data_IF_496381770100
#
_entry.id   IF_496381770100
#
_cell.length_a   1.000
_cell.length_b   1.000
_cell.length_c   1.000
_cell.angle_alpha   90.00
_cell.angle_beta   90.00
_cell.angle_gamma   90.00
#
_symmetry.space_group_name_H-M   'P 1'
#
loop_
_entity.id
_entity.type
_entity.pdbx_description
1 polymer ?
#
# COMPACT_ATOMS: atom_id res chain seq x y z
N UNK A 1 -10.56 10.29 -20.88
CA UNK A 1 -9.41 9.12 -19.96
C UNK A 1 -8.76 8.41 -20.83
N UNK A 2 -7.05 8.40 -20.91
CA UNK A 2 -6.50 7.67 -21.39
C UNK A 2 -6.54 6.20 -21.12
N UNK A 3 -6.36 5.19 -21.91
CA UNK A 3 -6.18 3.80 -21.64
C UNK A 3 -5.17 3.55 -21.40
N UNK A 4 -4.78 2.50 -20.29
CA UNK A 4 -3.89 1.82 -19.81
C UNK A 4 -2.35 1.69 -21.29
N UNK A 5 -2.55 1.89 -22.27
CA UNK A 5 -1.68 1.18 -23.64
C UNK A 5 -1.59 2.35 -23.93
N UNK A 6 -1.95 3.74 -23.58
CA UNK A 6 -1.61 5.05 -23.95
C UNK A 6 -0.47 5.87 -23.34
N UNK A 7 -0.58 5.15 -21.81
CA UNK A 7 0.57 5.58 -20.62
C UNK A 7 2.08 4.27 -21.16
N UNK A 8 3.19 5.15 -20.59
CA UNK A 8 4.67 4.78 -21.03
C UNK A 8 4.53 4.01 -19.90
N UNK A 9 5.80 2.84 -19.67
CA UNK A 9 5.88 1.91 -18.51
C UNK A 9 7.33 3.09 -17.93
N UNK A 10 7.17 2.95 -16.75
CA UNK A 10 8.18 3.76 -15.84
C UNK A 10 9.70 3.31 -15.87
N UNK A 11 10.60 4.47 -16.21
CA UNK A 11 11.86 4.24 -16.47
C UNK A 11 12.82 5.11 -16.12
N UNK A 12 14.10 4.59 -15.69
CA UNK A 12 15.32 5.84 -14.91
C UNK A 12 15.80 6.86 -16.07
N UNK A 13 15.21 6.46 -17.45
CA UNK A 13 15.81 7.29 -18.59
C UNK A 13 14.39 7.62 -19.77
N UNK A 14 14.49 8.78 -20.61
CA UNK A 14 13.63 8.93 -21.67
C UNK A 14 12.10 10.12 -20.71
N UNK A 15 11.14 9.77 -21.40
CA UNK A 15 10.03 10.08 -20.87
C UNK A 15 9.37 10.32 -19.90
N UNK A 16 9.65 9.25 -19.32
CA UNK A 16 9.21 8.36 -18.36
C UNK A 16 10.10 8.48 -16.83
N UNK A 17 10.97 8.96 -17.06
CA UNK A 17 11.93 9.68 -16.26
C UNK A 17 11.74 10.70 -14.75
N UNK A 18 10.83 11.57 -15.28
CA UNK A 18 10.02 12.44 -14.31
C UNK A 18 9.38 11.61 -13.06
N UNK A 19 8.68 10.40 -13.56
CA UNK A 19 7.54 9.78 -12.64
C UNK A 19 8.62 9.00 -11.91
N UNK A 20 9.76 8.51 -12.69
CA UNK A 20 10.93 7.10 -11.88
C UNK A 20 11.35 8.19 -10.55
N UNK A 21 12.10 9.22 -11.37
CA UNK A 21 12.81 10.24 -9.95
C UNK A 21 11.94 11.06 -9.07
N UNK A 22 10.65 11.10 -9.36
CA UNK A 22 9.62 11.55 -8.01
C UNK A 22 8.96 10.12 -7.69
N UNK A 23 9.78 8.56 -7.52
CA UNK A 23 9.39 7.41 -6.69
C UNK A 23 10.52 7.42 -6.01
N UNK A 24 11.71 7.79 -6.63
CA UNK A 24 12.90 7.40 -5.68
C UNK A 24 12.80 8.97 -4.63
N UNK A 25 12.40 10.42 -5.22
CA UNK A 25 12.65 11.21 -4.42
C UNK A 25 11.41 11.07 -3.32
N UNK A 26 10.52 9.96 -3.26
CA UNK A 26 9.61 9.71 -2.32
C UNK A 26 10.09 8.50 -1.31
N UNK A 27 11.46 8.27 -1.32
CA UNK A 27 12.31 7.35 -1.13
C UNK A 27 12.22 5.48 -0.91
N UNK A 28 11.99 5.46 -2.35
CA UNK A 28 11.57 4.11 -2.74
C UNK A 28 13.14 3.92 -3.25
N UNK A 29 13.44 2.98 -2.45
CA UNK A 29 14.91 2.11 -3.10
C UNK A 29 14.99 2.07 -4.33
N UNK A 30 16.50 2.68 -5.20
CA UNK A 30 16.57 2.47 -6.79
C UNK A 30 16.93 1.08 -6.62
N UNK A 31 17.26 0.18 -6.41
CA UNK A 31 17.66 -1.13 -6.40
C UNK A 31 16.55 -2.02 -6.29
N UNK A 32 15.40 -1.89 -5.69
CA UNK A 32 13.99 -2.45 -5.66
C UNK A 32 13.25 -1.87 -7.19
N UNK A 33 13.09 -0.59 -7.09
CA UNK A 33 12.24 0.21 -7.68
C UNK A 33 11.63 -0.70 -9.60
N UNK A 34 12.83 -1.32 -9.81
CA UNK A 34 12.57 -1.80 -11.67
C UNK A 34 11.57 -3.08 -11.30
N UNK A 35 12.00 -4.10 -10.34
CA UNK A 35 11.22 -4.82 -9.80
C UNK A 35 10.26 -4.67 -9.54
N UNK A 36 9.50 -3.30 -8.89
CA UNK A 36 8.20 -2.68 -8.65
C UNK A 36 7.51 -2.38 -9.32
N UNK A 37 8.22 -1.85 -10.60
CA UNK A 37 8.38 -0.85 -12.09
C UNK A 37 7.01 -2.16 -12.95
N UNK A 38 7.83 -3.23 -12.72
CA UNK A 38 7.29 -4.32 -13.94
C UNK A 38 6.29 -5.11 -12.77
N UNK A 39 6.61 -5.29 -11.79
CA UNK A 39 5.47 -5.92 -10.49
C UNK A 39 3.77 -5.57 -10.43
N UNK A 40 4.25 -4.23 -10.77
CA UNK A 40 2.68 -3.42 -10.43
C UNK A 40 2.11 -2.87 -11.54
N UNK A 41 2.88 -2.79 -12.65
CA UNK A 41 2.67 -2.33 -14.14
C UNK A 41 2.46 -0.65 -13.79
N UNK A 42 3.62 -0.06 -13.68
CA UNK A 42 3.89 1.10 -12.39
C UNK A 42 4.17 2.00 -14.47
N UNK A 43 3.24 2.97 -14.82
CA UNK A 43 3.19 3.94 -15.47
C UNK A 43 3.28 5.56 -15.25
N UNK A 44 3.66 6.27 -16.57
CA UNK A 44 3.89 7.70 -16.43
C UNK A 44 2.54 7.97 -17.57
N UNK A 45 2.01 9.11 -17.10
CA UNK A 45 1.21 10.03 -17.89
C UNK A 45 2.16 11.68 -18.45
N UNK A 46 2.74 11.28 -19.11
CA UNK A 46 3.69 12.69 -19.80
C UNK A 46 2.59 13.45 -19.78
N UNK A 47 1.42 13.79 -20.33
CA UNK A 47 0.37 15.25 -20.33
C UNK A 47 0.66 15.80 -19.09
N UNK A 48 -0.03 14.77 -18.34
CA UNK A 48 -0.69 14.87 -16.92
C UNK A 48 0.68 14.89 -15.85
N UNK A 49 1.78 14.81 -16.03
CA UNK A 49 2.68 14.82 -14.99
C UNK A 49 2.60 13.55 -14.07
N UNK A 50 2.12 12.81 -14.08
CA UNK A 50 1.16 11.81 -13.38
C UNK A 50 1.67 9.71 -12.99
N UNK A 51 2.65 9.63 -12.41
CA UNK A 51 2.73 8.40 -12.06
C UNK A 51 1.26 7.56 -11.43
N UNK A 52 1.21 6.51 -12.61
CA UNK A 52 0.13 5.72 -12.64
C UNK A 52 0.00 4.57 -12.20
N UNK A 53 -0.75 4.07 -11.34
CA UNK A 53 -1.50 2.51 -10.39
C UNK A 53 -2.18 2.03 -11.30
N UNK A 54 -1.96 1.27 -12.29
CA UNK A 54 -3.11 0.26 -12.71
C UNK A 54 -3.80 -0.34 -11.68
N UNK A 55 -5.22 -0.51 -12.14
CA UNK A 55 -5.84 -1.54 -11.64
C UNK A 55 -6.82 -2.56 -12.04
N UNK A 56 -6.24 -3.54 -11.54
CA UNK A 56 -6.88 -5.37 -11.88
C UNK A 56 -7.28 -5.93 -11.05
N UNK A 57 -8.68 -6.77 -11.82
CA UNK A 57 -8.68 -8.34 -11.26
C UNK A 57 -9.26 -9.39 -12.14
N UNK A 58 -8.92 -10.21 -12.31
CA UNK A 58 -8.88 -11.60 -12.62
C UNK A 58 -8.36 -11.25 -13.85
N UNK A 59 -7.31 -10.62 -14.29
CA UNK A 59 -6.93 -10.07 -15.33
C UNK A 59 -7.68 -8.75 -16.31
N UNK A 60 -8.85 -8.39 -15.91
CA UNK A 60 -9.17 -7.75 -16.65
C UNK A 60 -8.75 -6.13 -15.97
N UNK A 61 -8.72 -5.22 -16.77
CA UNK A 61 -8.20 -3.74 -16.40
C UNK A 61 -9.90 -2.96 -15.86
N UNK A 62 -9.82 -2.45 -15.04
CA UNK A 62 -10.70 -1.94 -13.96
C UNK A 62 -10.27 0.04 -13.76
N UNK A 63 -9.62 0.31 -14.70
CA UNK A 63 -9.13 1.83 -14.42
C UNK A 63 -7.50 1.77 -13.92
N UNK A 64 -7.49 3.05 -13.38
CA UNK A 64 -5.96 3.41 -12.22
C UNK A 64 -6.18 4.62 -11.23
N UNK A 65 -5.67 4.43 -10.74
CA UNK A 65 -4.96 5.69 -9.67
C UNK A 65 -4.23 6.50 -10.20
N UNK A 66 -3.79 7.72 -9.86
CA UNK A 66 -2.92 8.83 -10.80
C UNK A 66 -2.05 9.60 -9.75
N UNK A 67 -1.02 9.30 -9.59
CA UNK A 67 -0.43 10.46 -8.31
C UNK A 67 0.26 11.64 -9.47
N UNK A 68 -0.22 13.16 -9.17
CA UNK A 68 0.47 13.95 -9.86
C UNK A 68 2.13 14.24 -8.81
N UNK A 69 3.03 14.31 -9.73
CA UNK A 69 4.45 15.17 -9.55
C UNK A 69 4.72 16.16 -9.22
N UNK A 70 4.54 17.06 -9.83
CA UNK A 70 4.41 18.42 -9.63
C UNK A 70 3.69 19.02 -8.18
N UNK A 71 4.48 19.69 -7.39
CA UNK A 71 3.92 20.06 -5.82
C UNK A 71 2.80 21.05 -5.78
N UNK A 72 2.85 21.86 -7.14
CA UNK A 72 1.80 23.45 -7.22
C UNK A 72 0.72 22.24 -7.62
N UNK A 73 0.35 21.42 -8.31
CA UNK A 73 -0.95 20.35 -8.88
C UNK A 73 -2.03 20.48 -7.35
N UNK A 74 -2.85 21.19 -6.89
CA UNK A 74 -3.80 21.55 -5.99
C UNK A 74 -4.61 19.88 -5.67
N UNK A 75 -4.73 19.29 -6.89
CA UNK A 75 -5.19 17.72 -6.56
C UNK A 75 -3.97 16.51 -7.33
N UNK A 76 -3.39 16.47 -5.99
CA UNK A 76 -2.67 15.19 -6.35
C UNK A 76 -2.95 13.92 -6.90
N UNK A 77 -4.23 13.20 -6.28
CA UNK A 77 -4.90 12.27 -6.71
C UNK A 77 -5.83 12.24 -8.01
N UNK A 78 -5.90 11.88 -8.60
CA UNK A 78 -6.83 11.47 -9.73
C UNK A 78 -6.81 9.83 -9.74
N UNK A 79 -8.86 9.06 -9.95
CA UNK A 79 -9.00 7.99 -9.71
C UNK A 79 -9.91 8.06 -11.48
N UNK A 80 -9.46 7.18 -12.17
CA UNK A 80 -10.22 7.17 -13.34
C UNK A 80 -10.81 5.64 -13.70
N UNK A 81 -11.94 5.15 -12.84
CA UNK A 81 -12.46 3.74 -13.14
C UNK A 81 -13.01 3.81 -14.42
N UNK A 82 -13.08 2.25 -14.94
CA UNK A 82 -14.35 1.93 -15.79
C UNK A 82 -15.51 1.62 -14.69
N UNK A 83 -16.31 2.15 -15.20
CA UNK A 83 -17.72 1.67 -14.52
C UNK A 83 -17.98 2.06 -13.03
N UNK A 84 -17.08 2.66 -12.41
CA UNK A 84 -17.03 3.09 -11.08
C UNK A 84 -15.99 1.72 -9.82
N UNK A 85 -15.53 0.95 -10.80
CA UNK A 85 -14.69 -0.51 -10.24
C UNK A 85 -13.99 -0.30 -9.03
N UNK A 86 -13.12 1.09 -8.98
CA UNK A 86 -12.47 1.20 -7.77
C UNK A 86 -13.59 1.21 -6.73
N UNK A 87 -14.33 1.17 -6.88
CA UNK A 87 -15.73 1.49 -5.44
C UNK A 87 -15.77 0.00 -5.26
N UNK A 88 -15.66 -1.22 -5.96
CA UNK A 88 -16.04 -2.44 -5.85
C UNK A 88 -14.66 -3.45 -5.42
N UNK A 89 -13.53 -2.99 -5.88
CA UNK A 89 -12.56 -3.63 -6.02
C UNK A 89 -11.17 -3.06 -5.09
N UNK A 90 -10.24 -3.93 -4.88
CA UNK A 90 -9.28 -2.84 -3.72
C UNK A 90 -7.66 -3.61 -4.66
N UNK A 91 -6.42 -2.64 -4.35
CA UNK A 91 -5.66 -2.67 -5.40
C UNK A 91 -4.65 -3.83 -5.05
N UNK A 92 -4.37 -4.28 -6.29
CA UNK A 92 -3.21 -5.36 -6.30
C UNK A 92 -4.51 -6.68 -5.80
N UNK A 93 -6.11 -6.79 -6.36
CA UNK A 93 -6.87 -7.75 -5.80
C UNK A 93 -7.01 -9.48 -6.38
N UNK A 94 -5.86 -9.50 -7.54
CA UNK A 94 -5.53 -10.83 -7.22
C UNK A 94 -4.14 -11.08 -6.72
N UNK A 95 -3.46 -10.67 -6.19
CA UNK A 95 -2.35 -10.76 -5.02
C UNK A 95 -3.14 -11.45 -3.61
N UNK A 96 -4.08 -10.52 -3.63
CA UNK A 96 -4.71 -10.45 -2.51
C UNK A 96 -5.67 -11.95 -2.41
N UNK A 97 -6.21 -12.26 -3.35
CA UNK A 97 -7.36 -13.79 -3.74
C UNK A 97 -5.67 -14.62 -3.65
N UNK A 98 -4.43 -14.51 -3.76
CA UNK A 98 -3.17 -15.27 -3.53
C UNK A 98 -3.51 -16.11 -2.51
N UNK A 99 -3.54 -14.88 -1.21
CA UNK A 99 -3.06 -15.41 -0.06
C UNK A 99 -1.04 -14.98 0.34
N UNK A 100 -1.24 -15.42 1.10
CA UNK A 100 0.33 -15.22 1.61
C UNK A 100 0.07 -15.35 3.38
N UNK A 101 1.74 -15.03 3.54
CA UNK A 101 1.85 -14.81 5.21
C UNK A 101 1.11 -13.29 6.18
N UNK A 102 1.49 -12.60 5.54
CA UNK A 102 0.77 -11.27 6.00
C UNK A 102 -0.09 -10.04 5.02
N UNK A 103 -1.35 -10.28 5.50
CA UNK A 103 -2.13 -8.78 4.59
C UNK A 103 -1.98 -7.57 5.00
N UNK A 104 -1.08 -6.60 4.48
CA UNK A 104 -1.09 -5.07 4.62
C UNK A 104 -2.65 -4.50 4.00
N UNK A 105 -3.55 -3.50 4.59
CA UNK A 105 -4.28 -3.25 4.00
C UNK A 105 -3.80 -1.76 4.40
N UNK A 106 -4.04 -1.00 3.42
CA UNK A 106 -3.34 0.24 4.09
C UNK A 106 -4.33 1.56 2.60
N UNK A 107 -4.60 2.90 3.05
CA UNK A 107 -5.19 3.53 2.45
C UNK A 107 -5.21 4.29 1.15
N UNK A 108 -3.75 4.18 0.48
CA UNK A 108 -3.49 4.65 -0.96
C UNK A 108 -2.50 3.61 -1.58
N UNK A 109 -2.53 3.37 -3.01
CA UNK A 109 -1.94 2.69 -3.80
C UNK A 109 -0.67 2.64 -3.40
N UNK A 110 0.07 4.28 -3.12
CA UNK A 110 1.48 4.25 -2.91
C UNK A 110 1.83 3.73 -1.80
N UNK A 111 1.16 3.94 -0.52
CA UNK A 111 1.20 3.72 0.68
C UNK A 111 1.66 1.39 0.44
N UNK A 112 0.70 1.15 -0.09
CA UNK A 112 0.66 -0.52 -0.40
C UNK A 112 1.83 -1.01 -1.21
N UNK A 113 2.36 0.33 -2.44
CA UNK A 113 3.66 0.04 -3.01
C UNK A 113 4.84 0.05 -1.91
N UNK A 114 4.82 1.13 -1.36
CA UNK A 114 5.92 1.26 -0.01
C UNK A 114 5.83 0.46 0.59
N UNK A 115 4.99 -0.14 1.40
CA UNK A 115 4.95 -1.64 1.90
C UNK A 115 5.41 -2.48 1.48
N UNK A 116 5.15 -3.20 0.34
CA UNK A 116 5.98 -4.32 -0.59
C UNK A 116 7.10 -3.78 -1.26
N UNK A 117 7.59 -2.57 -1.16
CA UNK A 117 9.05 -2.28 -1.33
C UNK A 117 9.73 -2.70 -0.13
N UNK A 118 9.26 -2.34 1.11
CA UNK A 118 9.76 -2.93 2.96
C UNK A 118 9.67 -4.34 2.87
N UNK A 119 9.10 -4.97 2.12
CA UNK A 119 8.67 -6.35 2.62
C UNK A 119 10.36 -7.06 1.95
N UNK A 120 10.88 -7.96 2.81
CA UNK A 120 12.09 -8.80 2.82
C UNK A 120 11.63 -9.83 1.63
N UNK A 121 12.85 -10.17 1.00
CA UNK A 121 12.96 -11.50 0.03
C UNK A 121 12.09 -12.63 0.33
N UNK A 122 11.41 -13.23 -0.30
CA UNK A 122 11.41 -14.97 0.37
C UNK A 122 9.78 -14.11 1.36
N UNK A 123 9.46 -13.40 1.64
CA UNK A 123 8.41 -12.89 2.75
C UNK A 123 6.95 -12.67 1.30
N UNK A 124 6.17 -13.73 1.71
CA UNK A 124 5.09 -13.46 0.86
C UNK A 124 3.73 -13.06 1.45
N UNK A 125 4.06 -12.12 1.76
CA UNK A 125 3.20 -10.52 2.72
C UNK A 125 2.42 -10.35 1.46
N UNK A 126 1.40 -9.78 1.68
CA UNK A 126 0.69 -8.78 0.46
C UNK A 126 0.14 -7.42 0.98
N UNK A 127 -0.07 -6.23 0.22
CA UNK A 127 -0.27 -4.48 0.54
C UNK A 127 -1.11 -4.60 -0.55
N UNK A 128 -2.31 -4.10 -0.12
CA UNK A 128 -3.36 -3.77 -0.64
C UNK A 128 -3.77 -2.22 -0.50
N UNK A 129 -4.69 -1.52 -1.05
CA UNK A 129 -5.48 -0.08 -0.43
C UNK A 129 -6.50 -0.17 -1.01
N UNK A 130 -7.39 0.70 -0.38
CA UNK A 130 -8.78 0.89 -0.45
C UNK A 130 -9.43 2.21 -1.79
N UNK A 131 -8.35 2.48 -2.13
CA UNK A 131 -8.21 4.11 -2.34
C UNK A 131 -8.65 4.84 -1.69
N UNK A 132 -8.37 5.01 -0.72
CA UNK A 132 -8.54 5.96 0.71
C UNK A 132 -8.98 5.57 2.19
N UNK A 133 -9.67 6.58 2.85
CA UNK A 133 -9.45 6.76 4.09
C UNK A 133 -10.81 6.21 4.72
N UNK A 134 -11.77 5.80 3.39
CA UNK A 134 -13.41 5.53 4.14
C UNK A 134 -13.65 4.05 2.52
N UNK A 135 -13.43 2.83 3.22
CA UNK A 135 -13.59 1.95 2.43
C UNK A 135 -15.31 1.51 2.02
N UNK A 136 -15.54 1.36 0.77
CA UNK A 136 -16.82 0.99 0.48
C UNK A 136 -17.52 -0.72 1.48
N UNK A 137 -18.69 -0.66 1.70
CA UNK A 137 -19.18 -2.26 1.79
C UNK A 137 -18.63 -3.21 0.99
N UNK A 138 -18.83 -3.20 -0.18
CA UNK A 138 -17.95 -3.77 -0.97
C UNK A 138 -16.37 -3.92 -1.44
N UNK A 139 -15.82 -2.95 -0.71
CA UNK A 139 -14.29 -2.80 -0.17
C UNK A 139 -14.16 -3.78 0.76
N UNK A 140 -15.17 -3.51 1.74
CA UNK A 140 -15.15 -4.30 2.66
C UNK A 140 -15.04 -5.88 3.12
N UNK A 141 -16.31 -6.19 2.11
CA UNK A 141 -16.70 -7.46 2.01
C UNK A 141 -15.83 -8.10 1.11
N UNK A 142 -14.68 -7.76 0.15
CA UNK A 142 -13.68 -8.30 -0.51
C UNK A 142 -12.48 -8.24 0.51
N UNK A 143 -12.26 -7.70 1.25
CA UNK A 143 -11.34 -7.91 2.46
C UNK A 143 -11.43 -8.94 3.11
N UNK A 144 -13.03 -8.92 4.26
CA UNK A 144 -13.72 -10.01 4.95
C UNK A 144 -13.34 -11.30 4.12
N UNK A 145 -13.83 -11.20 2.19
CA UNK A 145 -13.66 -12.28 2.35
C UNK A 145 -11.98 -13.03 1.90
N UNK A 146 -10.74 -12.24 1.94
CA UNK A 146 -9.41 -12.41 1.72
C UNK A 146 -8.91 -13.17 2.88
N UNK A 147 -9.50 -12.79 4.49
CA UNK A 147 -8.60 -13.00 5.85
C UNK A 147 -8.33 -14.44 5.90
N UNK A 148 -9.16 -15.55 5.26
CA UNK A 148 -8.91 -16.97 5.68
C UNK A 148 -7.45 -17.34 4.70
N UNK A 149 -6.99 -16.49 3.56
CA UNK A 149 -6.16 -16.42 2.51
C UNK A 149 -4.71 -16.28 3.76
N UNK A 150 -4.87 -15.71 4.86
CA UNK A 150 -3.35 -15.52 5.51
C UNK A 150 -3.61 -15.64 6.62
N UNK A 151 -2.02 -15.59 7.09
CA UNK A 151 -2.01 -16.21 8.98
C UNK A 151 -2.46 -14.85 9.65
N UNK A 152 -1.88 -13.38 9.05
CA UNK A 152 -2.30 -11.70 9.77
C UNK A 152 -2.51 -11.19 9.00
N UNK A 153 -3.47 -9.98 9.30
CA UNK A 153 -4.07 -8.91 8.71
C UNK A 153 -4.03 -7.96 9.08
N UNK A 154 -3.18 -7.21 9.17
CA UNK A 154 -2.97 -5.67 9.45
C UNK A 154 -3.89 -4.47 8.84
N UNK A 155 -4.68 -3.81 9.04
CA UNK A 155 -4.97 -2.56 8.90
C UNK A 155 -3.65 -1.10 9.10
N UNK A 156 -3.35 -0.68 8.70
CA UNK A 156 -2.39 0.66 8.71
C UNK A 156 -2.68 1.70 7.69
N UNK A 157 -3.69 2.30 8.31
CA UNK A 157 -3.95 3.89 7.97
C UNK A 157 -3.29 4.59 8.06
N UNK A 158 -3.09 6.48 7.55
CA UNK A 158 -2.86 7.62 8.32
C UNK A 158 -2.81 7.89 9.49
N UNK A 159 -2.06 8.21 10.15
CA UNK A 159 -1.72 8.69 11.45
C UNK A 159 -2.89 8.90 12.34
N UNK A 160 -3.34 10.41 11.86
CA UNK A 160 -4.48 11.08 12.14
C UNK A 160 -5.99 10.40 12.21
N UNK A 161 -5.67 9.55 11.53
CA UNK A 161 -7.00 8.06 11.67
C UNK A 161 -6.55 7.12 12.24
N UNK A 162 -6.23 6.99 12.80
CA UNK A 162 -5.59 6.08 14.10
C UNK A 162 -6.83 5.23 14.89
N UNK A 163 -8.01 6.45 15.35
CA UNK A 163 -9.06 5.80 15.97
C UNK A 163 -10.02 4.88 15.44
N UNK A 164 -10.06 5.45 14.02
CA UNK A 164 -10.92 5.02 12.36
C UNK A 164 -9.76 3.43 12.42
N UNK A 165 -8.62 3.11 12.09
CA UNK A 165 -7.60 2.22 11.48
C UNK A 165 -8.61 0.93 13.01
N UNK A 166 -8.31 1.28 13.99
CA UNK A 166 -8.63 0.29 15.37
C UNK A 166 -10.19 0.13 14.92
N UNK A 167 -11.34 0.98 14.99
CA UNK A 167 -12.62 0.79 14.37
C UNK A 167 -12.84 -0.32 13.00
N UNK A 168 -12.17 0.31 12.25
CA UNK A 168 -12.12 -0.77 10.97
C UNK A 168 -11.30 -2.40 10.98
N UNK A 169 -10.28 -2.36 11.95
CA UNK A 169 -10.24 -3.27 12.31
C UNK A 169 -10.79 -4.16 12.81
N UNK A 170 -11.38 -3.35 14.39
CA UNK A 170 -12.73 -4.34 14.71
C UNK A 170 -13.74 -4.89 14.32
N UNK A 171 -14.35 -3.72 13.25
CA UNK A 171 -15.17 -3.96 11.78
C UNK A 171 -14.95 -5.28 11.22
N UNK A 172 -13.74 -5.73 10.82
CA UNK A 172 -13.37 -6.47 10.07
C UNK A 172 -13.24 -8.21 10.45
N UNK A 173 -12.67 -7.71 12.00
CA UNK A 173 -12.84 -9.25 12.73
C UNK A 173 -14.16 -9.62 13.13
N UNK A 174 -15.04 -8.32 13.36
CA UNK A 174 -16.37 -9.33 13.35
C UNK A 174 -17.72 -9.61 12.56
N UNK A 175 -16.99 -9.39 11.12
CA UNK A 175 -17.69 -10.01 9.59
C UNK A 175 -16.95 -11.00 9.63
N UNK A 176 -15.81 -11.16 9.93
CA UNK A 176 -15.05 -12.16 9.03
C UNK A 176 -15.32 -13.74 10.30
N UNK A 177 -15.46 -13.07 11.55
CA UNK A 177 -15.52 -13.94 13.13
C UNK A 177 -14.18 -15.23 13.04
N UNK A 178 -13.15 -13.79 12.85
CA UNK A 178 -11.80 -14.68 13.21
C UNK A 178 -10.61 -13.44 13.80
N UNK A 179 -10.13 -13.79 14.65
CA UNK A 179 -9.22 -12.87 15.51
C UNK A 179 -7.70 -12.34 14.66
N UNK A 180 -7.77 -12.74 13.84
CA UNK A 180 -6.17 -12.32 13.11
C UNK A 180 -6.43 -11.21 12.12
N UNK A 181 -7.16 -10.30 12.80
CA UNK A 181 -6.92 -8.97 11.91
C UNK A 181 -6.47 -7.95 13.44
N UNK A 182 -6.14 -7.28 12.76
CA UNK A 182 -5.14 -6.01 13.61
C UNK A 182 -5.33 -5.10 13.34
N UNK A 183 -5.00 -3.63 13.74
CA UNK A 183 -3.86 -2.68 14.14
C UNK A 183 -3.15 -2.15 13.88
N UNK A 184 -2.15 -1.38 13.09
CA UNK A 184 -1.54 -0.61 13.28
C UNK A 184 -1.20 0.70 13.67
N UNK A 185 -0.46 1.33 14.31
CA UNK A 185 -0.33 2.64 14.73
C UNK A 185 1.21 3.10 14.26
N UNK A 186 1.23 3.59 13.43
CA UNK A 186 2.29 4.22 12.78
C UNK A 186 3.63 5.42 13.32
N UNK A 187 2.61 5.76 14.09
CA UNK A 187 2.74 7.33 15.44
C UNK A 187 2.51 8.78 14.50
N UNK A 188 2.94 9.56 15.70
CA UNK A 188 2.12 10.61 14.86
C UNK A 188 3.17 11.59 14.28
N UNK A 189 4.43 11.16 14.23
CA UNK A 189 5.55 11.63 13.07
C UNK A 189 5.43 11.07 12.07
N UNK A 190 5.05 10.14 11.56
CA UNK A 190 4.88 9.80 10.51
C UNK A 190 2.98 10.10 10.06
N UNK A 191 2.97 10.19 8.39
CA UNK A 191 1.97 11.13 8.25
C UNK A 191 1.12 9.55 7.90
N UNK A 192 1.70 8.99 7.06
CA UNK A 192 1.20 7.90 5.88
C UNK A 192 2.80 6.94 5.68
N UNK A 193 2.22 5.32 5.76
CA UNK A 193 3.17 4.57 5.39
C UNK A 193 3.94 5.33 4.46
N UNK A 194 3.77 5.78 3.40
CA UNK A 194 4.85 6.23 2.26
C UNK A 194 4.94 7.18 2.16
N UNK A 195 5.62 8.14 3.73
CA UNK A 195 6.07 9.59 3.98
C UNK A 195 6.68 8.59 5.45
N UNK A 196 7.06 7.47 5.58
CA UNK A 196 8.44 6.99 6.70
C UNK A 196 9.34 6.94 6.34
N UNK A 197 10.59 6.97 6.90
CA UNK A 197 11.70 6.51 6.48
C UNK A 197 11.54 4.98 6.08
N UNK A 198 12.46 4.65 5.19
CA UNK A 198 12.38 4.16 4.47
C UNK A 198 13.08 2.57 5.41
N UNK A 199 13.96 2.55 5.92
CA UNK A 199 14.68 1.80 6.96
C UNK A 199 13.81 1.50 8.48
N UNK A 200 12.97 2.38 8.83
CA UNK A 200 11.46 2.54 9.76
C UNK A 200 10.55 1.27 9.33
N UNK A 201 9.69 1.39 8.16
CA UNK A 201 8.91 0.98 7.86
C UNK A 201 9.54 -0.61 7.27
N UNK A 202 10.50 -1.56 7.13
CA UNK A 202 11.22 -2.09 6.48
C UNK A 202 10.94 -3.06 8.11
N UNK A 203 11.52 -2.13 9.08
CA UNK A 203 11.65 -2.47 10.04
C UNK A 203 10.03 -2.98 10.83
N UNK A 204 8.85 -2.21 10.69
CA UNK A 204 7.80 -1.97 11.20
C UNK A 204 6.96 -3.73 10.22
N UNK A 205 7.62 -3.61 9.03
CA UNK A 205 6.25 -4.92 7.66
C UNK A 205 7.45 -6.01 8.20
N UNK A 206 8.79 -5.86 8.71
CA UNK A 206 9.67 -7.05 9.37
C UNK A 206 8.47 -7.83 10.84
N UNK A 207 8.67 -7.41 11.58
CA UNK A 207 8.05 -7.20 13.26
C UNK A 207 6.42 -7.89 12.81
N UNK A 208 6.02 -6.93 12.13
CA UNK A 208 4.35 -7.23 11.80
C UNK A 208 4.49 -8.39 11.01
N UNK A 209 5.10 -9.22 10.31
CA UNK A 209 5.27 -9.95 9.28
C UNK A 209 5.38 -11.43 10.65
N UNK A 210 6.57 -11.05 11.20
CA UNK A 210 6.94 -11.78 12.17
C UNK A 210 5.80 -12.71 13.17
N UNK A 211 5.38 -12.14 13.98
CA UNK A 211 4.67 -11.97 14.75
C UNK A 211 3.05 -11.16 15.19
N UNK A 212 2.12 -12.21 15.27
CA UNK A 212 0.50 -11.65 15.67
C UNK A 212 0.72 -10.38 16.73
N UNK A 213 0.16 -9.47 17.03
CA UNK A 213 -0.10 -8.53 18.14
C UNK A 213 -1.95 -7.76 17.33
N UNK A 214 -2.97 -8.35 18.20
CA UNK A 214 -3.98 -7.09 17.46
C UNK A 214 -4.15 -5.48 17.70
N UNK A 215 -3.00 -5.30 17.85
CA UNK A 215 -2.65 -3.59 18.17
C UNK A 215 -1.42 -3.50 18.35
N UNK A 216 -0.53 -3.31 17.06
CA UNK A 216 1.07 -2.54 16.88
C UNK A 216 1.12 -0.96 17.41
N UNK A 217 1.85 -0.71 17.96
CA UNK A 217 2.42 0.78 18.38
C UNK A 217 3.47 0.82 18.39
N UNK A 218 3.63 1.73 17.09
CA UNK A 218 5.38 1.17 16.69
C UNK A 218 6.32 2.02 16.96
N UNK A 219 5.57 3.35 18.10
CA UNK A 219 6.34 4.65 18.17
C UNK A 219 6.82 3.79 19.90
N UNK A 220 6.26 2.59 20.00
CA UNK A 220 6.94 2.11 21.21
C UNK A 220 7.87 0.69 21.15
N UNK A 221 7.62 -0.03 20.56
CA UNK A 221 7.72 -1.23 19.56
C UNK A 221 9.05 -0.82 19.22
N UNK A 222 9.90 0.15 18.17
CA UNK A 222 10.96 0.58 17.49
C UNK A 222 11.90 0.99 18.54
N UNK A 223 11.61 1.22 20.25
CA UNK A 223 12.75 1.41 20.99
C UNK A 223 13.13 -0.32 20.99
N UNK A 224 12.61 -0.78 21.32
CA UNK A 224 13.03 -2.69 21.74
C UNK A 224 13.85 -2.55 20.09
N UNK A 225 13.23 -2.43 19.44
CA UNK A 225 14.01 -3.04 17.94
C UNK A 225 15.58 -2.43 17.86
N UNK A 226 15.52 -1.03 17.59
CA UNK A 226 16.87 0.06 17.35
C UNK A 226 17.77 0.20 18.78
N UNK A 227 17.11 -0.20 20.12
CA UNK A 227 17.75 0.01 21.51
C UNK A 227 18.77 -1.25 21.36
N UNK A 228 18.14 -2.63 20.68
CA UNK A 228 19.07 -4.01 20.94
C UNK A 228 20.25 -3.61 19.78
N UNK A 229 20.37 -3.08 18.92
CA UNK A 229 21.49 -2.67 18.02
C UNK A 229 22.97 -1.88 18.45
N UNK A 230 22.56 -1.07 19.98
CA UNK A 230 23.48 -0.47 19.90
C UNK A 230 24.95 -1.03 21.28
N UNK A 231 25.06 -2.01 21.70
CA UNK A 231 25.47 -2.75 22.51
C UNK A 231 26.25 -3.64 22.27
N UNK A 232 26.18 -3.86 20.75
CA UNK A 232 27.44 -5.05 20.32
C UNK A 232 28.56 -4.27 19.92
#
# INVERSE_FOLDING_TARGET
MRSLDQLVMLAPTGVAAPGYDYLLGRGLPADRLDALIAQFDLRFDEQERRVVFPVREAGQELGYAARAIDAKVRKRWRDYPFEGALRTTVYQADRVLAGGNTLFVVEGPFDALMVTAAMQPGNDSVATAFFGSLPTDEQLAYITAAIPLFRIVYVMLDANVYGRCRRLAQQIVRAAGVPNVGAINIGFENRDPGAMRFEELEALVEFASASWQGEIRWMWERRLVFAGAGNE
#
